data_IF_409116536376
#
_entry.id   IF_409116536376
#
_cell.length_a   1.000
_cell.length_b   1.000
_cell.length_c   1.000
_cell.angle_alpha   90.00
_cell.angle_beta   90.00
_cell.angle_gamma   90.00
#
_symmetry.space_group_name_H-M   'P 1'
#
loop_
_entity.id
_entity.type
_entity.pdbx_description
1 polymer ?
#
# COMPACT_ATOMS: atom_id res chain seq x y z
N UNK A 1 2.60 -3.59 -34.23
CA UNK A 1 1.69 -2.70 -33.21
C UNK A 1 2.34 -3.43 -31.74
N UNK A 2 2.87 -2.43 -30.86
CA UNK A 2 3.84 -2.88 -29.90
C UNK A 2 2.89 -3.50 -28.71
N UNK A 3 2.35 -4.43 -28.23
CA UNK A 3 2.00 -4.53 -27.46
C UNK A 3 2.31 -4.20 -25.92
N UNK A 4 1.98 -3.30 -25.43
CA UNK A 4 2.18 -2.79 -23.83
C UNK A 4 1.74 -4.13 -23.23
N UNK A 5 2.40 -4.92 -22.78
CA UNK A 5 2.34 -6.25 -21.87
C UNK A 5 2.30 -5.52 -20.33
N UNK A 6 1.00 -4.72 -19.86
CA UNK A 6 0.46 -4.58 -18.54
C UNK A 6 -0.24 -5.97 -17.57
N UNK A 7 0.53 -5.91 -16.73
CA UNK A 7 0.37 -6.65 -15.39
C UNK A 7 -1.15 -6.68 -15.14
N UNK A 8 -2.02 -7.67 -14.90
CA UNK A 8 -2.96 -7.89 -14.19
C UNK A 8 -2.94 -7.77 -13.02
N UNK A 9 -3.98 -7.28 -12.22
CA UNK A 9 -4.31 -6.95 -11.02
C UNK A 9 -5.13 -8.43 -10.41
N UNK A 10 -4.51 -9.35 -10.58
CA UNK A 10 -5.10 -10.77 -10.13
C UNK A 10 -5.61 -11.37 -9.30
N UNK A 11 -5.22 -10.53 -8.08
CA UNK A 11 -5.56 -10.64 -6.70
C UNK A 11 -6.84 -9.48 -6.03
N UNK A 12 -6.99 -8.73 -6.58
CA UNK A 12 -8.15 -7.42 -6.48
C UNK A 12 -9.36 -8.13 -6.70
N UNK A 13 -10.55 -7.93 -5.35
CA UNK A 13 -11.11 -8.04 -5.09
C UNK A 13 -11.19 -9.82 -4.25
N UNK A 14 -9.67 -10.35 -3.77
CA UNK A 14 -9.55 -11.26 -2.89
C UNK A 14 -8.48 -11.00 -2.03
N UNK A 15 -7.22 -10.40 -2.14
CA UNK A 15 -6.59 -10.02 -1.72
C UNK A 15 -6.88 -8.43 -1.04
N UNK A 16 -7.55 -7.92 -1.69
CA UNK A 16 -7.68 -6.46 -1.67
C UNK A 16 -8.36 -5.66 -2.01
N UNK A 17 -9.82 -4.88 -1.53
CA UNK A 17 -10.91 -4.44 -2.60
C UNK A 17 -10.04 -4.47 -3.95
N UNK A 18 -11.69 -4.40 -4.67
CA UNK A 18 -11.12 -4.32 -6.22
C UNK A 18 -11.51 -2.81 -6.46
N UNK A 19 -12.28 -2.40 -5.90
CA UNK A 19 -13.14 -0.87 -5.70
C UNK A 19 -12.02 0.37 -5.46
N UNK A 20 -11.44 0.93 -6.37
CA UNK A 20 -10.29 1.97 -5.76
C UNK A 20 -10.62 2.93 -5.06
N UNK A 21 -11.93 3.34 -4.88
CA UNK A 21 -12.24 4.17 -4.05
C UNK A 21 -12.12 3.53 -2.46
N UNK A 22 -13.01 2.04 -2.27
CA UNK A 22 -12.99 1.45 -1.06
C UNK A 22 -11.79 1.08 -0.76
N UNK A 23 -10.19 0.80 -2.04
CA UNK A 23 -9.19 0.54 -1.38
C UNK A 23 -8.22 2.23 -1.21
N UNK A 24 -8.78 3.11 -1.55
CA UNK A 24 -8.13 4.22 -1.32
C UNK A 24 -8.61 4.55 0.41
N UNK A 25 -9.87 4.67 0.46
CA UNK A 25 -10.59 4.73 1.88
C UNK A 25 -9.57 3.96 2.75
N UNK A 26 -9.45 2.98 3.04
CA UNK A 26 -8.88 1.66 3.29
C UNK A 26 -7.31 2.43 3.98
N UNK A 27 -5.99 2.38 2.98
CA UNK A 27 -5.00 2.98 2.78
C UNK A 27 -4.92 4.19 3.45
N UNK A 28 -5.71 5.34 3.00
CA UNK A 28 -6.04 6.56 3.74
C UNK A 28 -5.92 6.57 5.47
N UNK A 29 -6.76 5.78 6.02
CA UNK A 29 -7.29 5.39 6.68
C UNK A 29 -6.37 4.62 7.83
N UNK A 30 -5.73 3.52 7.41
CA UNK A 30 -4.45 2.70 8.12
C UNK A 30 -3.05 4.26 8.39
N UNK A 31 -2.77 5.07 6.83
CA UNK A 31 -1.60 5.84 7.20
C UNK A 31 -2.15 7.09 7.68
N UNK A 32 -3.24 7.22 8.20
CA UNK A 32 -3.62 8.26 9.36
C UNK A 32 -3.94 7.84 10.95
N UNK A 33 -3.57 6.97 11.11
CA UNK A 33 -3.07 6.25 12.32
C UNK A 33 -1.92 5.74 12.72
N UNK A 34 -0.91 5.89 11.73
CA UNK A 34 0.39 5.71 12.23
C UNK A 34 1.09 7.53 12.11
N UNK A 35 1.43 8.04 13.32
CA UNK A 35 1.77 8.70 13.57
C UNK A 35 2.84 9.55 12.62
N UNK A 36 3.83 10.51 12.93
CA UNK A 36 4.99 10.65 11.92
C UNK A 36 5.88 10.64 11.64
N UNK A 37 6.50 10.13 10.28
CA UNK A 37 7.59 9.41 10.02
C UNK A 37 8.73 9.70 10.88
N UNK A 38 9.60 8.92 10.94
CA UNK A 38 11.07 9.62 12.26
C UNK A 38 12.18 9.82 10.54
N UNK A 39 11.35 10.13 9.59
CA UNK A 39 12.60 10.15 8.59
C UNK A 39 12.19 9.80 7.14
N UNK A 40 12.96 9.63 6.77
CA UNK A 40 12.90 9.29 5.04
C UNK A 40 13.13 8.01 5.24
N UNK A 41 12.72 6.56 5.14
CA UNK A 41 13.13 5.23 4.75
C UNK A 41 13.87 4.87 3.43
N UNK A 42 14.76 4.38 2.97
CA UNK A 42 15.41 3.90 2.32
C UNK A 42 14.97 2.47 1.60
N UNK A 43 14.87 1.80 2.81
CA UNK A 43 14.13 0.52 2.98
C UNK A 43 13.11 0.01 3.59
N UNK A 44 12.55 -0.48 3.38
CA UNK A 44 10.85 -0.91 4.07
C UNK A 44 10.94 -2.65 3.86
N UNK A 45 10.37 -3.32 5.53
CA UNK A 45 10.21 -4.59 5.49
C UNK A 45 8.43 -4.60 6.04
N UNK A 46 7.71 -5.21 4.54
CA UNK A 46 6.35 -5.29 4.50
C UNK A 46 5.79 -6.40 4.88
N UNK A 47 4.79 -6.97 5.23
CA UNK A 47 3.78 -8.08 5.17
C UNK A 47 2.96 -8.11 4.26
N UNK A 48 2.67 -9.33 3.36
CA UNK A 48 1.80 -9.45 2.21
C UNK A 48 0.50 -9.94 2.12
N UNK A 49 0.13 -10.28 3.36
CA UNK A 49 -1.17 -11.33 3.47
C UNK A 49 -2.20 -10.05 3.12
N UNK A 50 -3.25 -10.78 2.96
CA UNK A 50 -4.86 -9.93 2.55
C UNK A 50 -4.49 -8.92 3.40
N UNK A 51 -5.57 -7.75 2.92
CA UNK A 51 -5.34 -6.34 3.63
C UNK A 51 -6.10 -6.21 4.54
N UNK A 52 -6.96 -7.06 4.82
CA UNK A 52 -7.90 -7.19 6.11
C UNK A 52 -6.79 -8.04 7.18
N UNK A 53 -5.88 -8.61 7.02
CA UNK A 53 -4.87 -8.84 8.06
C UNK A 53 -3.85 -8.34 8.06
N UNK A 54 -3.33 -7.40 7.70
CA UNK A 54 -2.03 -7.01 7.51
C UNK A 54 -2.15 -5.34 7.17
N UNK A 55 -3.34 -5.03 6.84
CA UNK A 55 -3.30 -3.52 5.87
C UNK A 55 -3.05 -2.33 6.93
N UNK A 56 -3.06 -2.58 8.19
CA UNK A 56 -2.61 -1.31 9.40
C UNK A 56 -1.46 -1.72 9.76
N UNK A 57 -0.67 -2.75 9.87
CA UNK A 57 0.28 -3.33 10.58
C UNK A 57 1.47 -2.41 8.91
N UNK A 58 0.83 -2.94 8.31
CA UNK A 58 1.61 -2.55 6.60
C UNK A 58 2.13 -1.17 6.47
N UNK A 59 1.15 -0.42 6.96
CA UNK A 59 0.91 1.32 7.11
C UNK A 59 2.17 2.02 7.79
N UNK A 60 2.30 1.01 9.25
CA UNK A 60 3.62 1.79 10.15
C UNK A 60 5.14 1.60 8.94
N UNK A 61 5.32 0.50 7.78
CA UNK A 61 6.29 0.91 6.87
C UNK A 61 6.05 1.70 5.89
N UNK A 62 4.86 1.79 5.37
CA UNK A 62 4.33 2.41 4.05
C UNK A 62 4.83 4.05 4.61
N UNK A 63 3.92 4.34 5.69
CA UNK A 63 4.44 6.35 6.03
C UNK A 63 5.80 6.64 6.37
N UNK A 64 7.01 6.01 6.37
CA UNK A 64 8.26 6.37 6.50
C UNK A 64 8.87 6.25 5.04
N UNK A 65 7.95 6.12 4.10
CA UNK A 65 8.52 6.68 2.57
C UNK A 65 7.84 7.74 2.66
N UNK A 66 9.26 8.91 2.01
CA UNK A 66 9.27 10.48 1.43
C UNK A 66 9.13 10.56 -0.17
N UNK A 67 8.19 10.34 -1.05
CA UNK A 67 8.41 10.41 -2.41
C UNK A 67 8.75 11.17 -3.00
N UNK A 68 9.68 12.61 -2.09
CA UNK A 68 9.94 13.51 -3.18
C UNK A 68 11.47 13.16 -2.53
N UNK A 69 12.45 12.30 -2.10
CA UNK A 69 13.37 12.11 -2.05
C UNK A 69 13.65 10.57 -2.52
N UNK A 70 12.76 10.10 -3.13
CA UNK A 70 13.05 8.66 -4.50
C UNK A 70 13.80 9.27 -5.49
#
# INVERSE_FOLDING_TARGET
MSHHRTRSASHAGTWYSESSKELDKQLTEWLAKVGEPKGSARAIISPHAGYSYCGDTAAFAYKQINPDKM
#
